data_IF_427848959327
#
_entry.id   IF_427848959327
#
_cell.length_a   1.000
_cell.length_b   1.000
_cell.length_c   1.000
_cell.angle_alpha   90.00
_cell.angle_beta   90.00
_cell.angle_gamma   90.00
#
_symmetry.space_group_name_H-M   'P 1'
#
loop_
_entity.id
_entity.type
_entity.pdbx_description
1 polymer ?
#
# COMPACT_ATOMS: atom_id res chain seq x y z
N UNK A 1 12.10 -7.23 -21.46
CA UNK A 1 12.71 -8.34 -20.22
C UNK A 1 12.61 -7.00 -19.12
N UNK A 2 13.09 -5.78 -19.47
CA UNK A 2 13.51 -4.99 -18.34
C UNK A 2 11.71 -4.54 -18.02
N UNK A 3 10.70 -3.82 -19.24
CA UNK A 3 9.64 -3.88 -18.37
C UNK A 3 8.65 -5.06 -17.76
N UNK A 4 9.25 -6.41 -17.70
CA UNK A 4 8.44 -7.28 -17.04
C UNK A 4 9.18 -7.50 -15.62
N UNK A 5 10.06 -7.41 -15.42
CA UNK A 5 11.10 -6.96 -13.86
C UNK A 5 10.47 -5.55 -13.40
N UNK A 6 9.91 -4.64 -14.55
CA UNK A 6 9.33 -3.12 -13.41
C UNK A 6 8.23 -3.86 -13.21
N UNK A 7 7.32 -4.26 -14.01
CA UNK A 7 6.29 -4.80 -13.51
C UNK A 7 5.81 -5.54 -12.00
N UNK A 8 6.58 -6.59 -12.19
CA UNK A 8 6.57 -7.55 -11.04
C UNK A 8 7.05 -6.84 -9.84
N UNK A 9 8.60 -5.88 -10.07
CA UNK A 9 8.97 -5.06 -8.78
C UNK A 9 7.58 -4.19 -8.30
N UNK A 10 7.04 -3.31 -9.67
CA UNK A 10 5.76 -2.49 -8.86
C UNK A 10 4.61 -3.07 -8.15
N UNK A 11 4.50 -4.60 -8.86
CA UNK A 11 3.18 -5.17 -8.11
C UNK A 11 3.66 -5.99 -6.82
N UNK A 12 5.28 -6.40 -6.54
CA UNK A 12 5.44 -6.26 -5.31
C UNK A 12 5.24 -5.89 -4.02
N UNK A 13 5.65 -3.99 -4.61
CA UNK A 13 5.79 -3.43 -3.68
C UNK A 13 4.24 -2.40 -3.41
N UNK A 14 3.31 -2.42 -4.27
CA UNK A 14 1.96 -2.41 -4.30
C UNK A 14 0.97 -3.45 -3.39
N UNK A 15 1.36 -4.69 -3.63
CA UNK A 15 0.60 -5.61 -2.47
C UNK A 15 1.73 -5.51 -1.16
N UNK A 16 2.87 -5.19 -1.34
CA UNK A 16 3.35 -4.97 0.52
C UNK A 16 2.75 -3.93 1.13
N UNK A 17 2.34 -2.75 0.27
CA UNK A 17 1.68 -1.44 1.03
C UNK A 17 0.36 -1.79 1.38
N UNK A 18 -0.10 -2.42 0.27
CA UNK A 18 -1.50 -3.05 0.58
C UNK A 18 -1.77 -3.94 1.55
N UNK A 19 -1.72 -5.31 2.04
CA UNK A 19 -1.53 -5.49 3.10
C UNK A 19 -0.85 -5.44 4.53
N UNK A 20 -0.03 -4.16 4.57
CA UNK A 20 0.37 -3.37 5.46
C UNK A 20 -0.93 -2.57 6.09
N UNK A 21 -1.21 -2.09 4.86
CA UNK A 21 -2.66 -1.06 5.07
C UNK A 21 -3.60 -1.68 6.03
N UNK A 22 -3.69 -3.00 5.10
CA UNK A 22 -5.33 -3.41 5.62
C UNK A 22 -4.83 -4.27 7.25
N UNK A 23 -3.42 -4.55 7.27
CA UNK A 23 -2.64 -5.53 8.80
C UNK A 23 -2.82 -3.67 10.19
N UNK A 24 -2.29 -2.62 9.37
CA UNK A 24 -2.70 -1.23 10.25
C UNK A 24 -4.59 -1.11 10.28
N UNK A 25 -5.23 -1.26 9.47
CA UNK A 25 -6.21 -0.93 9.27
C UNK A 25 -7.40 -1.89 10.61
N UNK A 26 -6.85 -2.96 10.67
CA UNK A 26 -7.51 -4.05 11.66
C UNK A 26 -7.10 -3.06 13.51
N UNK A 27 -6.52 -2.48 13.23
CA UNK A 27 -5.74 -1.56 14.71
C UNK A 27 -7.00 -0.65 14.55
N UNK A 28 -7.47 -0.43 14.30
CA UNK A 28 -8.36 1.21 13.79
C UNK A 28 -9.36 0.86 15.34
N UNK A 29 -9.29 1.76 16.24
CA UNK A 29 -10.09 1.61 17.52
C UNK A 29 -9.81 0.42 18.41
N UNK A 30 -8.57 0.44 18.36
CA UNK A 30 -7.48 -0.58 19.40
C UNK A 30 -5.95 -0.11 19.76
N UNK A 31 -6.08 1.23 19.81
CA UNK A 31 -4.34 1.16 20.04
C UNK A 31 -4.91 1.78 21.22
N UNK A 32 -3.66 2.04 22.34
CA UNK A 32 -3.79 1.84 23.78
C UNK A 32 -4.08 3.88 24.06
N UNK A 33 -4.02 4.76 23.01
CA UNK A 33 -4.72 6.42 23.36
C UNK A 33 -5.24 6.55 21.63
N UNK A 34 -6.05 7.90 21.57
CA UNK A 34 -6.83 7.97 20.49
C UNK A 34 -5.90 8.82 19.55
N UNK A 35 -4.73 9.37 20.21
CA UNK A 35 -3.39 10.06 19.44
C UNK A 35 -2.87 8.40 18.30
N UNK A 36 -2.43 7.83 18.73
CA UNK A 36 -1.81 6.60 18.20
C UNK A 36 -2.90 5.95 17.74
N UNK A 37 -4.17 5.78 17.74
CA UNK A 37 -4.90 5.26 16.88
C UNK A 37 -5.17 6.20 15.42
N UNK A 38 -5.05 7.39 15.52
CA UNK A 38 -5.11 8.17 14.29
C UNK A 38 -3.53 7.77 13.68
N UNK A 39 -2.86 7.94 14.43
CA UNK A 39 -1.46 8.04 13.77
C UNK A 39 -1.18 6.40 12.84
N UNK A 40 -1.83 5.44 13.62
CA UNK A 40 -1.94 4.38 13.06
C UNK A 40 -2.57 3.88 11.74
N UNK A 41 -4.16 4.78 11.76
CA UNK A 41 -4.96 4.89 10.81
C UNK A 41 -4.10 5.81 9.77
N UNK A 42 -3.67 7.17 9.85
CA UNK A 42 -2.91 7.85 8.87
C UNK A 42 -1.76 7.04 8.09
N UNK A 43 -1.21 6.64 9.05
CA UNK A 43 -0.46 5.55 7.88
C UNK A 43 -0.84 4.20 7.74
N UNK A 44 -2.11 3.95 7.85
CA UNK A 44 -2.71 3.04 7.03
C UNK A 44 -3.08 3.56 5.52
N UNK A 45 -3.74 4.70 5.33
CA UNK A 45 -3.85 5.51 4.72
C UNK A 45 -3.13 6.08 3.89
N UNK A 46 -1.61 6.67 3.94
CA UNK A 46 -0.64 6.43 2.93
C UNK A 46 -0.15 5.48 2.44
N UNK A 47 -0.32 4.54 3.28
CA UNK A 47 0.34 2.92 2.60
C UNK A 47 -1.05 2.39 1.33
N UNK A 48 -2.28 2.78 1.85
CA UNK A 48 -3.35 2.94 0.79
C UNK A 48 -2.69 3.87 -0.85
N UNK A 49 -2.23 4.63 -0.18
CA UNK A 49 -1.68 5.51 -1.70
C UNK A 49 -0.82 5.09 -2.30
N UNK A 50 -0.06 4.41 -1.15
CA UNK A 50 1.30 4.03 -2.12
C UNK A 50 0.82 2.66 -2.62
N UNK A 51 0.34 1.64 -2.21
CA UNK A 51 -0.41 0.76 -3.36
C UNK A 51 -1.16 1.13 -4.85
N UNK A 52 -1.97 2.28 -4.14
CA UNK A 52 -2.58 2.96 -5.47
C UNK A 52 -1.62 3.27 -6.51
N UNK A 53 -0.64 4.01 -6.74
CA UNK A 53 0.58 4.41 -7.06
C UNK A 53 1.46 3.41 -7.64
N UNK A 54 2.32 2.24 -6.94
CA UNK A 54 2.42 1.29 -7.55
C UNK A 54 1.90 0.29 -8.28
N UNK A 55 0.28 -0.31 -8.40
CA UNK A 55 -0.61 -0.45 -8.94
C UNK A 55 -0.95 -0.25 -10.08
N UNK A 56 -1.26 1.03 -9.81
CA UNK A 56 -1.22 2.01 -11.28
C UNK A 56 -0.30 2.22 -12.06
N UNK A 57 0.63 2.23 -12.03
CA UNK A 57 2.16 2.31 -12.67
C UNK A 57 2.27 0.57 -13.24
N UNK A 58 2.00 -0.67 -12.19
CA UNK A 58 2.32 -1.84 -12.74
C UNK A 58 0.97 -1.81 -14.35
N UNK A 59 -0.28 -1.50 -13.78
CA UNK A 59 -1.27 -1.29 -15.08
C UNK A 59 -0.86 -0.41 -16.44
N UNK A 60 -0.22 1.09 -16.43
CA UNK A 60 0.40 1.37 -17.09
C UNK A 60 0.91 0.81 -18.12
N UNK A 61 2.21 0.28 -17.28
CA UNK A 61 3.17 -0.34 -17.99
C UNK A 61 2.95 -1.71 -18.94
N UNK A 62 1.97 -2.74 -18.05
CA UNK A 62 1.07 -3.74 -18.76
C UNK A 62 0.00 -3.16 -19.81
N UNK A 63 -0.39 -2.39 -19.80
CA UNK A 63 -1.36 -1.45 -21.05
C UNK A 63 -0.85 -1.31 -21.89
N UNK A 64 0.74 -0.59 -22.00
CA UNK A 64 1.09 -0.27 -23.39
C UNK A 64 1.72 -1.24 -24.52
#
# INVERSE_FOLDING_TARGET
>A
MADRDLIEFALGMGDNALILAQGLGAWCGHAPVLEEDIALANTALDLIGHAQMWLALAGEIEGR
#
